data_IF_063729803129
#
_entry.id   IF_063729803129
#
_cell.length_a   1.000
_cell.length_b   1.000
_cell.length_c   1.000
_cell.angle_alpha   90.00
_cell.angle_beta   90.00
_cell.angle_gamma   90.00
#
_symmetry.space_group_name_H-M   'P 1'
#
loop_
_entity.id
_entity.type
_entity.pdbx_description
1 polymer ?
#
# COMPACT_ATOMS: atom_id res chain seq x y z
N UNK A 1 2.69 -20.00 13.22
CA UNK A 1 3.53 -19.09 12.21
C UNK A 1 2.31 -17.75 11.94
N UNK A 2 2.73 -16.46 13.03
CA UNK A 2 2.14 -15.59 12.46
C UNK A 2 1.76 -15.14 11.15
N UNK A 3 0.32 -14.94 10.57
CA UNK A 3 0.24 -14.83 9.24
C UNK A 3 1.01 -12.92 8.54
N UNK A 4 1.86 -12.61 7.87
CA UNK A 4 2.07 -11.48 7.61
C UNK A 4 0.87 -10.49 7.09
N UNK A 5 0.09 -11.40 6.51
CA UNK A 5 -1.41 -10.65 6.09
C UNK A 5 -2.16 -11.67 7.10
N UNK A 6 -3.78 -10.91 7.62
CA UNK A 6 -4.88 -11.73 7.93
C UNK A 6 -5.68 -11.29 7.01
N UNK A 7 -6.80 -11.94 6.92
CA UNK A 7 -8.01 -12.00 5.92
C UNK A 7 -9.16 -12.48 6.65
N UNK A 8 -10.24 -11.18 6.78
CA UNK A 8 -11.14 -11.01 7.91
C UNK A 8 -12.82 -11.00 6.78
N UNK A 9 -13.51 -11.82 7.07
CA UNK A 9 -14.70 -11.12 6.17
C UNK A 9 -15.98 -10.32 7.01
N UNK A 10 -16.45 -9.63 6.59
CA UNK A 10 -17.37 -8.79 7.55
C UNK A 10 -18.28 -8.18 6.64
N UNK A 11 -20.32 -8.55 6.27
CA UNK A 11 -20.79 -7.97 5.70
C UNK A 11 -21.02 -8.01 4.48
N UNK A 12 -19.70 -9.10 3.05
CA UNK A 12 -19.45 -8.92 2.28
C UNK A 12 -18.27 -7.80 1.68
N UNK A 13 -17.86 -7.48 2.75
CA UNK A 13 -16.14 -6.59 3.00
C UNK A 13 -14.99 -7.37 3.42
N UNK A 14 -14.33 -7.90 2.43
CA UNK A 14 -13.12 -8.09 2.65
C UNK A 14 -11.94 -7.45 3.26
N UNK A 15 -11.82 -7.40 4.45
CA UNK A 15 -10.75 -6.99 5.40
C UNK A 15 -9.06 -7.26 5.33
N UNK A 16 -8.51 -7.21 4.44
CA UNK A 16 -6.83 -7.51 4.55
C UNK A 16 -6.17 -6.83 4.98
N UNK A 17 -5.33 -7.30 6.14
CA UNK A 17 -4.57 -6.79 7.36
C UNK A 17 -3.36 -6.85 7.31
N UNK A 18 -1.70 -6.11 6.71
CA UNK A 18 -0.74 -6.00 6.88
C UNK A 18 -0.38 -6.37 8.29
N UNK A 19 0.24 -7.20 8.66
CA UNK A 19 -0.06 -7.69 9.97
C UNK A 19 1.51 -8.52 10.64
N UNK A 20 2.28 -7.10 10.25
CA UNK A 20 4.17 -7.12 10.58
C UNK A 20 3.96 -5.96 11.82
N UNK A 21 3.30 -5.56 12.82
CA UNK A 21 3.63 -4.40 13.37
C UNK A 21 4.45 -3.97 14.22
N UNK A 22 5.50 -4.77 14.38
CA UNK A 22 6.53 -4.17 15.04
C UNK A 22 7.60 -4.30 13.98
N UNK A 23 7.44 -4.06 12.96
CA UNK A 23 8.53 -3.78 11.83
C UNK A 23 7.68 -2.77 10.87
N UNK A 24 6.65 -2.04 11.58
CA UNK A 24 5.34 -1.57 10.91
C UNK A 24 5.42 -1.74 9.12
N UNK A 25 4.75 -2.63 9.60
CA UNK A 25 4.49 -3.59 8.09
C UNK A 25 5.05 -3.48 7.03
N UNK A 26 6.35 -3.39 7.26
CA UNK A 26 7.53 -3.74 6.20
C UNK A 26 7.38 -4.74 5.26
N UNK A 27 7.34 -4.63 4.17
CA UNK A 27 7.27 -5.87 3.05
C UNK A 27 8.59 -6.26 2.59
N UNK A 28 8.23 -7.40 3.50
CA UNK A 28 9.30 -9.08 3.18
C UNK A 28 8.56 -9.78 1.74
N UNK A 29 9.33 -10.59 1.37
CA UNK A 29 8.92 -11.85 0.91
C UNK A 29 7.66 -12.40 1.15
N UNK A 30 7.75 -12.85 2.42
CA UNK A 30 6.49 -13.32 2.63
C UNK A 30 5.45 -12.70 2.93
N UNK A 31 5.16 -11.35 3.32
CA UNK A 31 4.50 -10.33 2.96
C UNK A 31 3.94 -10.26 1.70
N UNK A 32 4.67 -10.01 0.72
CA UNK A 32 4.55 -10.16 -1.07
C UNK A 32 3.38 -11.58 -1.17
N UNK A 33 4.14 -12.27 -0.34
CA UNK A 33 3.25 -13.82 -1.01
C UNK A 33 2.11 -14.29 0.01
N UNK A 34 1.64 -13.98 1.08
CA UNK A 34 0.70 -13.47 1.71
C UNK A 34 -0.47 -12.71 1.10
N UNK A 35 -0.44 -11.66 0.99
CA UNK A 35 -0.92 -10.64 -0.11
C UNK A 35 -1.33 -10.81 -1.49
N UNK A 36 -0.32 -11.47 -2.09
CA UNK A 36 -0.72 -11.72 -3.67
C UNK A 36 -1.68 -13.37 -3.49
N UNK A 37 -1.84 -14.01 -2.72
CA UNK A 37 -2.40 -15.32 -2.37
C UNK A 37 -3.44 -14.95 -1.60
N UNK A 38 -4.24 -13.72 -0.98
CA UNK A 38 -5.13 -13.22 0.06
C UNK A 38 -5.72 -12.47 -1.12
N UNK A 39 -5.23 -11.71 -1.45
CA UNK A 39 -6.15 -11.03 -3.28
C UNK A 39 -6.88 -11.77 -4.14
N UNK A 40 -6.06 -13.24 -4.27
CA UNK A 40 -5.98 -13.96 -5.40
C UNK A 40 -7.72 -14.87 -4.70
N UNK A 41 -7.49 -14.91 -3.62
CA UNK A 41 -8.28 -15.60 -2.77
C UNK A 41 -9.74 -14.73 -2.56
N UNK A 42 -9.77 -13.45 -2.21
CA UNK A 42 -10.62 -12.70 -2.27
C UNK A 42 -11.28 -12.41 -3.67
N UNK A 43 -10.41 -12.09 -4.50
CA UNK A 43 -10.98 -11.46 -6.09
C UNK A 43 -11.87 -12.76 -6.53
N UNK A 44 -11.17 -14.26 -6.43
CA UNK A 44 -12.52 -15.37 -6.87
C UNK A 44 -13.36 -15.63 -5.65
N UNK A 45 -13.67 -14.76 -4.29
CA UNK A 45 -14.71 -15.11 -3.47
C UNK A 45 -16.30 -14.15 -4.28
N UNK A 46 -17.28 -15.15 -4.28
CA UNK A 46 -18.55 -14.19 -4.71
C UNK A 46 -19.26 -13.70 -3.42
N UNK A 47 -18.60 -14.15 -2.01
CA UNK A 47 -19.37 -13.45 -1.17
C UNK A 47 -18.46 -12.28 -1.07
N UNK A 48 -17.34 -11.97 -0.92
CA UNK A 48 -16.35 -10.91 -0.99
C UNK A 48 -17.11 -9.68 -2.40
N UNK A 49 -17.56 -8.56 -1.98
CA UNK A 49 -17.59 -7.81 -2.66
C UNK A 49 -17.13 -6.56 -2.75
N UNK A 50 -16.17 -6.05 -1.59
CA UNK A 50 -15.30 -5.18 -1.52
C UNK A 50 -14.16 -5.39 -1.09
N UNK A 51 -13.10 -4.68 -1.08
CA UNK A 51 -11.99 -5.38 -0.50
C UNK A 51 -11.57 -3.63 0.13
N UNK A 52 -11.15 -4.02 1.72
CA UNK A 52 -10.06 -2.93 2.56
C UNK A 52 -8.88 -3.33 3.03
N UNK A 53 -8.48 -2.64 2.56
CA UNK A 53 -6.99 -2.80 2.91
C UNK A 53 -6.26 -1.72 4.24
N UNK A 54 -5.46 -2.35 4.84
CA UNK A 54 -5.18 -1.57 6.21
C UNK A 54 -3.84 -2.04 6.72
N UNK A 55 -3.16 -1.63 7.87
CA UNK A 55 -1.96 -2.27 7.80
C UNK A 55 -2.80 -2.40 9.95
N UNK A 56 -1.75 -2.95 10.35
CA UNK A 56 -1.77 -3.68 11.91
C UNK A 56 -1.17 -2.35 12.54
N UNK A 57 -1.35 -2.31 13.78
CA UNK A 57 -0.45 -1.29 14.79
C UNK A 57 -0.79 0.39 14.38
N UNK A 58 0.84 0.74 14.42
CA UNK A 58 0.85 2.11 14.46
C UNK A 58 1.28 2.35 13.20
N UNK A 59 1.35 1.77 11.74
CA UNK A 59 1.41 2.41 10.68
C UNK A 59 0.38 1.41 9.55
N UNK A 60 0.41 2.52 8.16
CA UNK A 60 0.07 1.29 7.25
C UNK A 60 0.78 0.54 6.66
N UNK A 61 1.98 1.12 6.31
CA UNK A 61 3.04 0.44 5.85
C UNK A 61 4.31 1.40 5.27
N UNK A 62 5.67 0.80 6.04
CA UNK A 62 6.79 1.26 5.68
C UNK A 62 7.83 1.05 4.76
N UNK A 63 7.17 0.39 3.70
CA UNK A 63 7.87 0.35 2.73
C UNK A 63 8.56 -1.29 2.63
N UNK A 64 9.15 -1.55 1.38
CA UNK A 64 10.24 -2.53 1.41
C UNK A 64 10.93 -2.54 2.74
N UNK A 65 11.05 -3.86 2.99
CA UNK A 65 12.12 -3.98 4.46
C UNK A 65 13.70 -4.23 4.11
N UNK A 66 14.50 -3.34 4.73
CA UNK A 66 15.85 -2.88 3.68
C UNK A 66 16.76 -3.74 4.19
N UNK A 67 16.36 -4.22 6.15
CA UNK A 67 16.91 -4.98 6.39
C UNK A 67 17.50 -6.58 5.94
N UNK A 68 16.03 -7.00 5.27
CA UNK A 68 16.22 -8.35 4.69
C UNK A 68 16.45 -7.97 3.23
N UNK A 69 15.96 -6.77 2.73
CA UNK A 69 16.90 -6.39 1.27
C UNK A 69 18.54 -6.68 1.17
N UNK A 70 19.04 -5.80 2.21
CA UNK A 70 20.59 -5.79 2.49
C UNK A 70 21.25 -7.32 2.98
N UNK A 71 20.79 -8.40 3.96
CA UNK A 71 21.20 -9.17 3.68
C UNK A 71 20.80 -10.25 2.74
N UNK A 72 19.97 -9.98 1.68
CA UNK A 72 19.89 -10.46 0.45
C UNK A 72 21.02 -10.41 -0.19
N UNK A 73 21.42 -9.01 -0.31
CA UNK A 73 22.13 -8.33 -1.80
C UNK A 73 23.58 -8.94 -0.88
N UNK A 74 23.63 -8.90 -0.19
CA UNK A 74 25.25 -9.74 1.13
C UNK A 74 25.55 -11.31 0.87
N UNK A 75 24.77 -11.69 -0.11
CA UNK A 75 24.19 -13.16 -0.23
C UNK A 75 24.29 -13.55 -1.49
N UNK A 76 24.50 -12.19 -2.54
CA UNK A 76 24.70 -12.50 -3.86
C UNK A 76 23.56 -12.89 -4.81
N UNK A 77 22.67 -11.23 -5.07
CA UNK A 77 21.43 -11.50 -5.68
C UNK A 77 21.67 -11.88 -7.04
N UNK A 78 20.80 -13.13 -8.07
CA UNK A 78 20.89 -12.69 -9.18
C UNK A 78 19.64 -12.11 -9.65
N UNK A 79 20.31 -11.43 -11.15
CA UNK A 79 19.35 -10.39 -11.42
C UNK A 79 18.22 -10.93 -11.54
N UNK A 80 17.55 -12.40 -12.15
CA UNK A 80 16.29 -12.96 -12.02
C UNK A 80 15.85 -12.58 -10.64
N UNK A 81 16.82 -12.71 -9.64
CA UNK A 81 16.02 -13.01 -7.99
C UNK A 81 15.02 -11.36 -8.04
N UNK A 82 16.15 -10.12 -8.35
CA UNK A 82 15.33 -8.91 -8.38
C UNK A 82 14.59 -8.64 -9.59
N UNK A 83 14.35 -9.69 -10.35
CA UNK A 83 13.11 -9.34 -11.59
C UNK A 83 12.22 -10.06 -11.16
N UNK A 84 12.02 -11.15 -10.30
CA UNK A 84 11.07 -11.74 -9.86
C UNK A 84 10.54 -11.12 -8.72
N UNK A 85 11.08 -10.64 -7.79
CA UNK A 85 10.83 -9.76 -6.37
C UNK A 85 10.11 -8.56 -7.27
N UNK A 86 10.49 -7.98 -8.17
CA UNK A 86 9.59 -6.77 -8.70
C UNK A 86 8.09 -7.45 -9.61
N UNK A 87 8.16 -8.66 -10.26
CA UNK A 87 6.88 -9.09 -11.02
C UNK A 87 6.21 -9.07 -9.73
N UNK A 88 6.55 -10.10 -8.65
CA UNK A 88 5.68 -10.16 -7.33
C UNK A 88 5.18 -8.97 -6.88
N UNK A 89 5.75 -7.84 -6.67
CA UNK A 89 5.05 -6.80 -6.02
C UNK A 89 4.04 -5.92 -7.19
N UNK A 90 4.67 -5.54 -8.64
CA UNK A 90 3.54 -5.26 -9.44
C UNK A 90 2.45 -6.23 -9.34
N UNK A 91 2.34 -7.79 -9.29
CA UNK A 91 1.47 -8.27 -9.45
C UNK A 91 0.03 -7.76 -8.10
N UNK A 92 0.78 -7.74 -6.92
CA UNK A 92 -0.45 -6.91 -6.26
C UNK A 92 -0.79 -5.77 -6.58
N UNK A 93 -0.26 -4.54 -7.23
CA UNK A 93 -0.57 -3.46 -7.30
C UNK A 93 -1.34 -3.87 -8.98
N UNK A 94 -1.62 -5.05 -9.92
CA UNK A 94 -2.16 -4.91 -10.57
C UNK A 94 -3.48 -5.51 -10.35
N UNK A 95 -3.80 -6.34 -9.14
CA UNK A 95 -4.90 -6.94 -8.59
C UNK A 95 -5.86 -5.73 -8.29
N UNK A 96 -5.00 -5.09 -7.16
CA UNK A 96 -5.46 -3.73 -6.14
C UNK A 96 -6.16 -2.42 -7.51
N UNK A 97 -5.38 -2.55 -8.46
CA UNK A 97 -5.87 -0.98 -9.65
C UNK A 97 -6.90 -2.18 -10.67
N UNK A 98 -6.88 -3.59 -11.08
CA UNK A 98 -7.15 -3.82 -11.90
C UNK A 98 -8.27 -4.77 -12.36
N UNK A 99 -8.50 -5.16 -10.69
CA UNK A 99 -9.22 -6.93 -10.15
C UNK A 99 -10.71 -5.79 -10.50
N UNK A 100 -11.67 -7.03 -10.25
CA UNK A 100 -13.12 -6.67 -10.68
C UNK A 100 -13.67 -6.00 -9.08
N UNK A 101 -13.03 -5.73 -8.29
CA UNK A 101 -13.64 -5.85 -7.05
C UNK A 101 -12.98 -4.47 -6.38
N UNK A 102 -14.14 -3.05 -6.03
CA UNK A 102 -13.25 -1.95 -5.41
C UNK A 102 -12.55 -2.40 -4.27
N UNK A 103 -11.40 -1.52 -3.82
CA UNK A 103 -10.14 -1.12 -2.72
C UNK A 103 -10.55 0.10 -2.24
N UNK A 104 -11.11 -0.49 -0.94
CA UNK A 104 -10.73 0.89 -0.13
C UNK A 104 -9.66 0.67 1.03
N UNK A 105 -8.76 1.87 1.18
CA UNK A 105 -7.53 2.01 2.04
C UNK A 105 -8.08 2.75 3.06
N UNK A 106 -7.68 1.87 3.95
CA UNK A 106 -7.67 2.58 5.81
C UNK A 106 -5.88 2.84 6.04
N UNK A 107 -6.14 3.81 5.59
CA UNK A 107 -4.45 4.76 5.93
C UNK A 107 -4.37 5.52 6.90
N UNK A 108 -3.05 5.00 8.02
CA UNK A 108 -2.94 5.87 9.06
C UNK A 108 -1.25 5.51 9.39
N UNK A 109 -0.85 6.62 10.29
CA UNK A 109 0.53 6.70 10.68
C UNK A 109 1.71 6.70 9.03
N UNK A 110 1.93 5.56 8.97
CA UNK A 110 3.31 5.95 7.39
C UNK A 110 3.03 5.15 6.55
N UNK A 111 2.72 5.50 5.30
CA UNK A 111 2.64 5.04 4.15
C UNK A 111 3.59 5.21 3.26
N UNK A 112 4.86 4.39 2.73
CA UNK A 112 6.12 4.81 2.42
C UNK A 112 6.35 4.15 1.33
N UNK A 113 7.00 4.53 0.56
CA UNK A 113 7.80 3.61 -0.83
C UNK A 113 6.48 3.11 -1.20
N UNK A 114 6.51 1.64 -1.43
CA UNK A 114 5.79 0.63 -2.15
C UNK A 114 4.73 0.94 -1.03
N UNK A 115 4.36 0.66 -0.15
CA UNK A 115 3.29 1.24 0.96
C UNK A 115 2.48 2.64 0.59
N UNK A 116 3.36 3.28 0.32
CA UNK A 116 2.35 4.72 -0.54
C UNK A 116 2.10 4.09 -1.71
N UNK A 117 2.54 3.51 -2.74
CA UNK A 117 2.18 2.75 -4.09
C UNK A 117 0.76 1.95 -3.79
N UNK A 118 0.53 1.19 -2.76
CA UNK A 118 -0.59 0.51 -2.57
C UNK A 118 -1.27 1.39 -1.56
N UNK A 119 -1.36 2.25 -1.30
CA UNK A 119 -2.73 3.62 -1.14
C UNK A 119 -2.70 4.03 -1.85
N UNK A 120 -2.13 4.46 -2.88
CA UNK A 120 -2.53 4.99 -4.18
C UNK A 120 -3.29 4.28 -5.60
N UNK A 121 -2.89 2.97 -4.91
CA UNK A 121 -3.63 1.97 -5.85
C UNK A 121 -4.96 2.00 -5.47
N UNK A 122 -5.56 2.00 -4.48
CA UNK A 122 -6.53 1.67 -3.80
C UNK A 122 -8.23 2.81 -4.70
N UNK A 123 -8.70 2.19 -4.66
CA UNK A 123 -9.95 3.05 -5.12
C UNK A 123 -10.33 4.44 -4.40
N UNK A 124 -10.19 4.40 -3.66
CA UNK A 124 -10.49 4.99 -2.61
C UNK A 124 -9.99 5.38 -1.03
N UNK A 125 -9.55 6.05 -0.48
CA UNK A 125 -8.93 6.10 0.67
C UNK A 125 -9.76 7.13 2.03
N UNK A 126 -9.43 6.41 2.71
CA UNK A 126 -9.47 7.51 4.31
C UNK A 126 -7.86 6.97 5.00
N UNK A 127 -7.84 8.74 4.98
CA UNK A 127 -6.40 8.93 6.21
C UNK A 127 -6.92 9.16 7.38
N UNK A 128 -5.97 8.81 8.49
CA UNK A 128 -5.72 9.42 9.73
C UNK A 128 -4.77 11.04 9.54
N UNK A 129 -5.41 11.84 10.24
CA UNK A 129 -5.12 13.27 9.98
C UNK A 129 -3.13 13.14 10.36
N UNK A 130 -2.84 12.76 11.67
CA UNK A 130 -1.86 12.30 12.10
C UNK A 130 -0.50 11.62 10.44
N UNK A 131 -1.13 11.40 9.26
CA UNK A 131 -0.41 10.33 8.47
C UNK A 131 0.65 11.58 7.80
N UNK A 132 1.46 10.03 7.30
CA UNK A 132 2.83 10.91 6.60
C UNK A 132 2.92 9.91 5.04
N UNK A 133 2.70 10.10 3.80
CA UNK A 133 3.38 9.56 2.99
C UNK A 133 4.55 9.88 2.14
N UNK A 134 5.47 9.60 1.69
CA UNK A 134 7.01 9.36 1.11
C UNK A 134 7.43 8.52 -0.42
N UNK A 135 7.84 9.08 -1.33
CA UNK A 135 8.65 8.08 -2.16
C UNK A 135 10.42 8.30 -1.78
N UNK A 136 10.47 7.24 -0.59
CA UNK A 136 11.80 7.03 -0.68
C UNK A 136 13.24 6.80 -1.68
N UNK A 137 12.64 6.19 -2.62
CA UNK A 137 13.27 5.23 -3.66
C UNK A 137 14.54 5.46 -4.68
N UNK A 138 14.32 6.86 -4.81
CA UNK A 138 15.72 7.74 -5.38
C UNK A 138 16.96 7.44 -4.66
N UNK A 139 16.37 8.15 -3.29
CA UNK A 139 17.86 8.09 -2.29
C UNK A 139 18.74 7.12 -1.98
N UNK A 140 17.37 5.86 -2.03
CA UNK A 140 18.21 4.13 -1.94
C UNK A 140 18.56 3.96 -3.50
N UNK A 141 18.87 4.80 -4.80
CA UNK A 141 19.50 4.08 -5.94
C UNK A 141 18.04 3.19 -6.47
N UNK A 142 16.69 3.44 -5.73
CA UNK A 142 15.64 2.65 -6.70
C UNK A 142 14.51 3.46 -7.43
N UNK A 143 13.53 2.63 -7.62
CA UNK A 143 12.50 3.85 -8.45
C UNK A 143 11.39 2.91 -8.42
N UNK A 144 10.03 3.58 -8.01
CA UNK A 144 8.94 3.26 -7.77
C UNK A 144 8.11 2.41 -8.89
N UNK A 145 7.90 0.71 -8.94
CA UNK A 145 7.61 0.17 -9.59
C UNK A 145 6.29 -0.23 -9.56
N UNK A 146 5.28 0.30 -8.34
CA UNK A 146 3.71 -0.20 -8.20
C UNK A 146 2.59 0.79 -9.58
N UNK A 147 3.26 1.01 -10.23
CA UNK A 147 2.02 1.68 -11.28
C UNK A 147 1.79 2.96 -10.74
N UNK A 148 2.72 3.61 -10.25
CA UNK A 148 2.59 5.12 -10.00
C UNK A 148 2.79 5.90 -10.26
N UNK A 149 4.28 5.63 -11.41
CA UNK A 149 4.10 6.88 -12.72
C UNK A 149 3.65 6.67 -13.81
N UNK A 150 2.89 5.78 -13.51
CA UNK A 150 1.36 6.02 -15.02
C UNK A 150 0.13 6.97 -14.12
N UNK A 151 -0.01 6.27 -12.62
CA UNK A 151 -1.40 7.08 -11.79
C UNK A 151 -0.86 8.21 -11.37
N UNK A 152 0.38 8.76 -10.85
CA UNK A 152 0.46 10.15 -10.20
C UNK A 152 0.08 10.97 -11.31
N UNK A 153 0.95 11.00 -12.62
CA UNK A 153 0.75 12.29 -13.44
C UNK A 153 -0.70 12.56 -13.90
N UNK A 154 -1.74 11.74 -14.10
CA UNK A 154 -2.94 11.71 -13.96
C UNK A 154 -3.46 12.42 -12.89
N UNK A 155 -3.24 12.43 -11.64
CA UNK A 155 -4.27 12.75 -10.79
C UNK A 155 -3.17 14.24 -10.00
N UNK A 156 -1.85 14.63 -10.26
CA UNK A 156 -1.19 15.65 -9.70
C UNK A 156 -0.68 16.58 -10.58
N UNK A 157 -0.67 15.95 -11.93
CA UNK A 157 0.43 16.63 -13.49
C UNK A 157 1.52 16.04 -12.71
N UNK A 158 2.27 15.98 -14.13
CA UNK A 158 3.60 15.62 -14.34
C UNK A 158 4.70 16.45 -13.31
N UNK A 159 4.26 18.08 -13.20
CA UNK A 159 5.55 18.56 -12.58
C UNK A 159 5.41 18.37 -11.05
N UNK A 160 4.46 17.98 -10.59
CA UNK A 160 4.18 17.65 -9.14
C UNK A 160 4.76 16.07 -8.74
N UNK A 161 4.12 15.49 -9.76
CA UNK A 161 4.68 13.81 -9.98
C UNK A 161 6.47 14.12 -9.68
N UNK A 162 6.94 14.84 -10.34
CA UNK A 162 8.39 14.99 -10.85
C UNK A 162 8.83 15.03 -9.02
N UNK A 163 8.17 16.25 -8.64
CA UNK A 163 9.06 16.43 -7.44
C UNK A 163 8.64 15.85 -6.43
N UNK A 164 7.44 14.71 -6.33
CA UNK A 164 7.68 13.90 -4.99
C UNK A 164 8.30 12.99 -5.35
N UNK A 165 8.55 12.76 -6.52
CA UNK A 165 9.60 11.22 -6.92
C UNK A 165 10.93 11.68 -6.73
N UNK A 166 11.22 12.55 -7.63
CA UNK A 166 12.72 13.18 -7.36
C UNK A 166 13.55 13.63 -6.10
N UNK A 167 12.80 14.39 -4.90
CA UNK A 167 12.97 14.93 -3.99
C UNK A 167 12.37 14.34 -2.74
N UNK A 168 11.77 13.31 -2.94
CA UNK A 168 11.20 11.89 -1.77
C UNK A 168 10.91 12.97 -0.40
N UNK A 169 9.94 13.75 -0.66
CA UNK A 169 9.82 14.66 0.70
C UNK A 169 8.65 14.53 0.86
N UNK A 170 8.26 14.11 2.01
CA UNK A 170 6.77 14.02 3.36
C UNK A 170 5.81 14.63 2.81
N UNK A 171 4.74 13.72 2.77
CA UNK A 171 3.50 14.75 2.95
C UNK A 171 2.49 14.34 3.71
N UNK A 172 1.74 15.27 4.29
CA UNK A 172 0.84 15.33 5.15
C UNK A 172 -0.47 14.56 4.58
N UNK A 173 -1.46 14.07 5.64
CA UNK A 173 -2.83 14.01 4.78
C UNK A 173 -3.63 14.86 4.48
N UNK A 174 -3.65 16.18 5.14
CA UNK A 174 -4.07 17.10 4.82
C UNK A 174 -3.63 17.89 3.19
N UNK A 175 -2.37 17.70 2.93
CA UNK A 175 -1.64 17.92 1.51
C UNK A 175 -2.28 17.18 0.44
N UNK A 176 -2.14 15.54 1.18
CA UNK A 176 -2.73 14.38 0.12
C UNK A 176 -3.48 15.09 -0.21
N UNK A 177 -4.47 15.74 0.40
CA UNK A 177 -6.36 15.49 0.50
C UNK A 177 -6.14 16.28 -0.77
N UNK A 178 -5.79 17.62 -0.48
CA UNK A 178 -5.39 19.15 -1.09
C UNK A 178 -4.94 18.77 -2.62
N UNK A 179 -3.98 17.53 -3.04
CA UNK A 179 -3.47 17.34 -3.95
C UNK A 179 -4.53 16.26 -4.85
N UNK A 180 -5.72 15.60 -4.01
CA UNK A 180 -6.43 14.54 -4.81
C UNK A 180 -5.92 13.12 -4.68
N UNK A 181 -4.79 13.09 -3.48
CA UNK A 181 -4.29 11.77 -3.40
C UNK A 181 -5.26 11.51 -2.22
N UNK A 182 -5.69 11.89 -1.27
CA UNK A 182 -6.19 11.19 -0.01
C UNK A 182 -8.43 11.58 0.11
N UNK A 183 -8.96 10.71 -0.57
CA UNK A 183 -10.72 11.24 -0.57
C UNK A 183 -10.73 11.81 0.47
N UNK A 184 -10.62 10.96 1.70
CA UNK A 184 -11.21 11.66 3.20
C UNK A 184 -10.21 11.93 4.12
N UNK A 185 -9.61 12.80 5.17
CA UNK A 185 -9.14 12.90 6.34
C UNK A 185 -10.06 13.21 7.37
N UNK A 186 -9.18 12.31 8.26
CA UNK A 186 -10.62 11.87 9.30
C UNK A 186 -9.42 11.58 10.93
N UNK A 187 -9.69 11.80 12.33
CA UNK A 187 -9.33 11.88 13.63
C UNK A 187 -8.36 10.62 12.82
N UNK A 188 -7.36 9.82 13.85
CA UNK A 188 -6.61 8.98 13.39
C UNK A 188 -7.47 7.65 13.94
N UNK A 189 -8.33 7.63 15.16
CA UNK A 189 -8.87 6.93 16.12
C UNK A 189 -10.52 6.51 14.51
N UNK A 190 -10.70 7.65 13.69
CA UNK A 190 -12.27 6.67 13.12
C UNK A 190 -11.94 6.72 12.24
N UNK A 191 -10.33 6.36 11.20
CA UNK A 191 -9.94 5.81 10.16
C UNK A 191 -10.75 4.43 9.84
N UNK A 192 -10.68 3.49 10.85
CA UNK A 192 -10.97 2.19 10.35
C UNK A 192 -12.46 2.30 10.29
N UNK A 193 -13.48 2.96 11.35
CA UNK A 193 -15.13 3.25 11.34
C UNK A 193 -15.36 3.74 9.80
N UNK A 194 -14.67 4.82 9.33
CA UNK A 194 -14.77 5.14 8.16
C UNK A 194 -14.36 4.93 7.08
N UNK A 195 -13.68 4.19 6.54
CA UNK A 195 -12.95 3.00 5.62
C UNK A 195 -14.43 1.72 6.19
N UNK A 196 -14.87 1.26 6.64
CA UNK A 196 -16.04 -0.02 6.98
C UNK A 196 -17.36 1.22 6.15
N UNK A 197 -17.71 2.51 6.47
CA UNK A 197 -18.62 2.76 6.07
C UNK A 197 -18.36 3.38 4.73
N UNK A 198 -17.41 3.75 4.44
CA UNK A 198 -16.90 4.15 2.85
C UNK A 198 -17.39 2.68 1.82
N UNK A 199 -16.87 1.35 2.60
CA UNK A 199 -16.98 0.17 2.07
C UNK A 199 -18.81 -0.80 1.72
N UNK A 200 -19.32 -0.03 2.51
CA UNK A 200 -20.43 -0.46 2.75
C UNK A 200 -21.47 0.41 1.95
N UNK A 201 -20.86 1.57 1.29
CA UNK A 201 -21.94 2.10 0.58
C UNK A 201 -21.88 1.07 -0.89
#
# INVERSE_FOLDING_TARGET
>A
MNQSVTREQRDGICILSLNRPDKLNAIDATMISDLNHALAVTLDCPDDRVILLRGEGRAFCSGNDLEASEAQAACGIARADVQTHADALQAISRKLMLGDKPVVGAIHGWAVGAGFEWALNCDLTVWGRCSRAFFPELGLGLFPTGGVLSLLPRVVGLARTREMILLGEKYDAQTLQSLGLANRVVPDEQVMETALSVAGQ
#
